data_IF_753377186195
#
_entry.id   IF_753377186195
#
_cell.length_a   1.000
_cell.length_b   1.000
_cell.length_c   1.000
_cell.angle_alpha   90.00
_cell.angle_beta   90.00
_cell.angle_gamma   90.00
#
_symmetry.space_group_name_H-M   'P 1'
#
loop_
_entity.id
_entity.type
_entity.pdbx_description
1 polymer ?
#
# COMPACT_ATOMS: atom_id res chain seq x y z
N UNK A 1 20.85 25.39 9.88
CA UNK A 1 20.21 25.72 8.42
C UNK A 1 18.61 25.13 8.81
N UNK A 2 17.32 26.01 8.01
CA UNK A 2 16.30 25.61 7.93
C UNK A 2 15.60 25.03 6.92
N UNK A 3 14.99 23.82 6.83
CA UNK A 3 14.13 23.23 5.90
C UNK A 3 12.85 24.08 6.18
N UNK A 4 12.48 23.90 4.63
CA UNK A 4 10.62 24.37 4.09
C UNK A 4 10.19 23.64 3.21
N UNK A 5 9.08 22.71 3.85
CA UNK A 5 8.28 22.63 2.68
C UNK A 5 6.97 23.27 2.44
N UNK A 6 6.43 22.90 1.22
CA UNK A 6 5.07 23.39 0.79
C UNK A 6 3.84 22.57 1.53
N UNK A 7 3.03 22.83 2.05
CA UNK A 7 2.12 22.21 2.83
C UNK A 7 0.92 22.60 3.24
N UNK A 8 -0.24 21.98 3.06
CA UNK A 8 -1.71 22.25 3.23
C UNK A 8 -1.89 21.87 4.68
N UNK A 9 -2.14 22.89 5.86
CA UNK A 9 -2.64 23.31 7.29
C UNK A 9 -4.47 22.35 6.63
N UNK A 10 -4.78 21.55 8.36
CA UNK A 10 -6.13 21.01 8.16
C UNK A 10 -6.12 20.69 9.37
N UNK A 11 -7.26 20.33 9.94
CA UNK A 11 -7.76 20.21 11.11
C UNK A 11 -8.37 18.65 11.16
N UNK A 12 -7.87 17.09 11.90
CA UNK A 12 -8.84 16.16 11.71
C UNK A 12 -9.09 15.96 12.97
N UNK A 13 -10.12 15.71 14.01
CA UNK A 13 -10.31 14.66 15.07
C UNK A 13 -9.75 15.91 16.54
N UNK A 14 -9.53 17.33 15.43
CA UNK A 14 -9.41 17.87 16.98
C UNK A 14 -7.78 18.99 16.44
N UNK A 15 -7.04 17.51 15.85
CA UNK A 15 -5.52 17.95 15.55
C UNK A 15 -5.63 19.00 14.63
N UNK A 16 -4.57 20.00 14.49
CA UNK A 16 -3.56 20.36 13.24
C UNK A 16 -2.82 19.52 12.75
N UNK A 17 -3.22 19.42 11.49
CA UNK A 17 -1.87 18.25 10.65
C UNK A 17 -1.59 19.20 9.65
N UNK A 18 -0.47 18.31 9.11
CA UNK A 18 0.03 19.06 7.71
C UNK A 18 0.29 18.18 6.30
N UNK A 19 -0.53 18.55 5.53
CA UNK A 19 -0.49 17.47 4.59
C UNK A 19 0.03 17.94 3.10
N UNK A 20 1.59 17.02 2.32
CA UNK A 20 2.65 17.41 2.11
C UNK A 20 2.88 16.67 0.68
N UNK A 21 3.68 16.74 -0.13
CA UNK A 21 4.35 16.22 -1.29
C UNK A 21 5.83 15.91 -1.43
N UNK A 22 6.31 15.00 -0.45
CA UNK A 22 7.92 14.28 -0.17
C UNK A 22 8.25 13.87 -1.52
N UNK A 23 9.28 14.22 -2.20
CA UNK A 23 10.31 13.28 -2.97
C UNK A 23 10.52 11.92 -2.49
N UNK A 24 10.58 11.19 -3.61
CA UNK A 24 10.67 9.59 -3.14
C UNK A 24 12.19 9.99 -2.66
N UNK A 25 13.43 10.27 -2.93
CA UNK A 25 14.50 11.05 -3.28
C UNK A 25 14.95 11.27 -1.36
N UNK A 26 13.90 11.98 -0.89
CA UNK A 26 14.06 12.80 0.70
C UNK A 26 13.38 11.30 1.58
N UNK A 27 12.59 10.74 1.27
CA UNK A 27 12.18 9.25 1.58
C UNK A 27 13.24 8.39 3.40
N UNK A 28 14.35 8.25 1.93
CA UNK A 28 15.28 7.39 3.74
C UNK A 28 16.03 8.52 4.11
N UNK A 29 15.92 10.23 3.91
CA UNK A 29 16.57 10.78 4.59
C UNK A 29 15.76 11.42 5.96
N UNK A 30 14.55 11.75 5.61
CA UNK A 30 13.59 12.09 6.04
C UNK A 30 12.56 11.50 7.28
N UNK A 31 12.53 9.95 7.03
CA UNK A 31 12.04 9.17 7.67
C UNK A 31 12.87 8.07 8.56
N UNK A 32 13.18 8.09 9.65
CA UNK A 32 13.69 6.81 10.72
C UNK A 32 13.11 5.72 10.50
N UNK A 33 14.26 4.93 9.81
CA UNK A 33 13.67 3.37 10.20
C UNK A 33 14.48 3.06 11.81
N UNK A 34 13.97 3.67 12.29
CA UNK A 34 14.70 2.97 13.89
C UNK A 34 14.33 1.97 14.50
N UNK A 35 15.77 0.87 14.35
CA UNK A 35 15.83 -0.25 15.50
C UNK A 35 15.22 -0.27 17.17
N UNK A 36 14.40 0.02 17.07
CA UNK A 36 12.75 -0.81 17.96
C UNK A 36 13.07 -1.85 18.74
N UNK A 37 14.32 -2.78 17.70
CA UNK A 37 14.29 -4.05 17.98
C UNK A 37 14.66 -4.76 19.57
N UNK A 38 15.78 -3.14 20.33
CA UNK A 38 16.14 -3.18 21.51
C UNK A 38 15.36 -2.86 22.38
N UNK A 39 14.44 -2.21 22.39
CA UNK A 39 13.75 -1.66 22.98
C UNK A 39 12.40 -1.86 23.36
N UNK A 40 11.59 -2.35 24.69
CA UNK A 40 10.54 -3.01 25.27
C UNK A 40 9.59 -3.09 24.73
N UNK A 41 8.47 -3.82 23.87
CA UNK A 41 7.06 -3.11 22.68
C UNK A 41 6.62 -1.88 24.06
N UNK A 42 6.34 -1.85 24.94
CA UNK A 42 5.54 -1.22 25.56
C UNK A 42 5.96 0.66 25.69
N UNK A 43 7.14 0.70 24.90
CA UNK A 43 8.30 2.01 24.72
C UNK A 43 8.29 1.60 23.57
N UNK A 44 7.67 1.07 22.09
CA UNK A 44 7.87 1.88 21.13
C UNK A 44 6.47 2.10 20.44
N UNK A 45 6.98 3.47 19.79
CA UNK A 45 6.48 4.18 18.77
C UNK A 45 5.39 3.36 17.80
N UNK A 46 6.33 2.13 17.10
CA UNK A 46 6.11 1.61 16.13
C UNK A 46 6.44 -0.04 15.91
N UNK A 47 5.66 -1.02 15.33
CA UNK A 47 6.17 -2.66 15.13
C UNK A 47 7.58 -2.38 14.41
N UNK A 48 7.99 -3.38 14.60
CA UNK A 48 8.94 -4.14 13.76
C UNK A 48 8.73 -4.34 12.75
N UNK A 49 10.05 -3.94 11.69
CA UNK A 49 9.77 -4.12 10.14
C UNK A 49 9.78 -5.43 9.53
N UNK A 50 8.98 -5.93 9.11
CA UNK A 50 9.26 -7.28 8.67
C UNK A 50 9.82 -7.25 7.43
N UNK A 51 11.37 -6.97 7.42
CA UNK A 51 11.63 -7.22 6.09
C UNK A 51 11.78 -8.31 4.88
N UNK A 52 10.97 -9.60 5.45
CA UNK A 52 10.71 -10.11 4.55
C UNK A 52 9.70 -9.63 3.30
N UNK A 53 8.84 -8.75 3.56
CA UNK A 53 7.72 -8.28 2.93
C UNK A 53 8.03 -7.00 1.95
N UNK A 54 9.65 -6.63 2.28
CA UNK A 54 10.04 -5.01 1.63
C UNK A 54 10.27 -6.15 0.34
N UNK A 55 11.08 -6.84 -0.08
CA UNK A 55 10.95 -7.41 -1.46
C UNK A 55 9.98 -7.33 -2.71
N UNK A 56 9.07 -7.86 -2.30
CA UNK A 56 7.74 -8.13 -2.94
C UNK A 56 7.23 -6.41 -2.92
N UNK A 57 7.36 -5.71 -2.00
CA UNK A 57 7.20 -4.52 -2.54
C UNK A 57 8.15 -3.50 -3.29
N UNK A 58 9.05 -3.65 -3.37
CA UNK A 58 9.96 -3.33 -4.26
C UNK A 58 10.10 -3.35 -5.63
N UNK A 59 9.69 -5.06 -5.46
CA UNK A 59 9.30 -5.61 -7.25
C UNK A 59 8.19 -4.89 -8.01
N UNK A 60 7.39 -4.83 -6.72
CA UNK A 60 5.88 -3.81 -7.42
C UNK A 60 6.21 -2.65 -8.06
N UNK A 61 7.07 -1.84 -7.38
CA UNK A 61 7.53 -0.57 -7.97
C UNK A 61 8.00 -0.64 -8.92
N UNK A 62 8.89 -1.18 -9.06
CA UNK A 62 10.05 -1.57 -9.88
C UNK A 62 9.22 -2.25 -11.61
N UNK A 63 8.35 -2.78 -11.24
CA UNK A 63 7.80 -4.04 -12.47
C UNK A 63 6.67 -3.15 -12.68
N UNK A 64 5.82 -2.11 -12.10
CA UNK A 64 4.75 -1.01 -12.48
C UNK A 64 5.39 0.31 -12.64
N UNK A 65 6.24 0.96 -12.92
CA UNK A 65 6.88 2.27 -12.94
C UNK A 65 5.68 3.34 -13.28
N UNK A 66 5.17 2.61 -14.26
CA UNK A 66 3.82 3.56 -14.76
C UNK A 66 2.32 3.44 -14.29
N UNK A 67 2.47 2.55 -13.18
CA UNK A 67 0.95 2.47 -12.66
C UNK A 67 0.63 1.79 -10.92
N UNK A 68 1.93 2.37 -10.29
CA UNK A 68 1.88 1.43 -9.29
C UNK A 68 1.24 2.91 -8.20
N UNK A 69 1.05 2.38 -7.02
CA UNK A 69 0.17 3.19 -6.59
C UNK A 69 0.21 2.68 -5.02
N UNK A 70 0.85 4.26 -4.45
CA UNK A 70 0.70 3.88 -2.47
C UNK A 70 -0.15 5.20 -2.00
N UNK A 71 -0.58 4.64 -0.71
CA UNK A 71 -1.76 5.81 -0.13
C UNK A 71 -0.73 6.49 0.32
N UNK A 72 -1.19 7.48 1.23
CA UNK A 72 -0.36 9.12 1.86
C UNK A 72 0.72 7.99 2.99
N UNK A 73 1.84 8.48 3.38
CA UNK A 73 2.46 8.04 4.45
C UNK A 73 1.98 8.89 5.83
N UNK A 74 1.77 8.34 6.39
CA UNK A 74 1.53 9.04 7.78
C UNK A 74 2.57 9.32 9.01
N UNK A 75 3.00 10.26 9.63
CA UNK A 75 4.26 10.40 10.25
C UNK A 75 3.78 11.58 11.54
N UNK A 76 4.50 11.29 12.68
CA UNK A 76 4.47 12.66 13.33
C UNK A 76 5.85 12.99 13.26
N UNK A 77 6.37 14.59 13.61
CA UNK A 77 7.29 15.37 14.11
C UNK A 77 7.19 15.82 15.89
N UNK A 78 8.30 16.03 15.87
CA UNK A 78 8.91 16.27 17.20
C UNK A 78 9.73 17.60 17.56
N UNK A 79 10.10 18.43 16.31
CA UNK A 79 10.68 19.62 16.61
C UNK A 79 10.10 20.45 16.57
N UNK A 80 10.07 21.94 17.27
CA UNK A 80 9.08 23.18 16.84
C UNK A 80 9.05 23.31 15.33
N UNK A 81 7.74 23.82 15.10
CA UNK A 81 7.79 24.18 13.17
C UNK A 81 7.03 25.68 13.48
N UNK A 82 6.95 26.24 12.35
CA UNK A 82 6.63 27.53 11.54
C UNK A 82 5.87 27.67 11.04
N UNK A 83 4.64 27.33 10.56
CA UNK A 83 3.93 27.62 9.50
C UNK A 83 3.71 28.88 9.15
N UNK A 84 4.29 29.13 7.98
CA UNK A 84 3.86 30.47 7.61
C UNK A 84 2.57 30.44 6.06
N UNK A 85 1.95 31.81 6.03
CA UNK A 85 0.80 31.06 5.23
C UNK A 85 0.50 31.59 3.73
N UNK A 86 0.48 31.44 2.86
CA UNK A 86 0.50 31.79 1.67
C UNK A 86 -0.42 32.96 1.89
N UNK A 87 -0.34 34.07 0.66
CA UNK A 87 -1.05 35.30 0.83
C UNK A 87 -2.54 35.09 0.27
N UNK A 88 -2.45 33.98 -0.48
CA UNK A 88 -4.10 33.79 -0.50
C UNK A 88 -5.03 32.69 -0.46
N UNK A 89 -4.39 31.91 0.26
CA UNK A 89 -5.20 30.56 1.32
C UNK A 89 -4.07 30.59 2.72
N UNK A 90 -5.25 31.19 3.90
CA UNK A 90 -4.49 30.63 4.95
C UNK A 90 -4.48 29.47 5.47
N UNK A 91 -4.90 28.40 4.48
CA UNK A 91 -4.65 27.06 4.83
C UNK A 91 -3.72 26.68 4.18
N UNK A 92 -2.78 27.09 3.17
CA UNK A 92 -2.08 26.62 1.91
C UNK A 92 -0.72 27.84 2.56
N UNK A 93 0.41 26.76 2.86
CA UNK A 93 1.69 27.91 3.37
C UNK A 93 2.71 26.84 2.93
N UNK A 94 4.29 27.58 4.15
CA UNK A 94 5.47 26.83 3.84
C UNK A 94 5.26 26.64 5.65
N UNK A 95 5.97 25.27 6.15
CA UNK A 95 6.27 24.51 7.08
C UNK A 95 7.72 24.96 7.33
N UNK A 96 8.28 25.51 7.97
CA UNK A 96 9.25 25.64 7.96
C UNK A 96 10.45 25.09 9.74
N UNK A 97 10.85 24.19 9.27
CA UNK A 97 11.23 23.16 10.58
C UNK A 97 13.32 23.49 10.52
N UNK A 98 13.38 23.46 12.28
CA UNK A 98 15.38 23.20 12.10
C UNK A 98 15.86 22.08 11.55
N UNK A 99 16.69 22.07 10.54
CA UNK A 99 17.21 20.85 9.18
C UNK A 99 17.96 19.87 10.78
N UNK A 100 18.69 20.04 11.71
CA UNK A 100 19.23 19.28 13.02
C UNK A 100 18.26 18.61 12.92
N UNK A 101 17.14 18.78 13.07
CA UNK A 101 15.89 18.17 14.40
C UNK A 101 14.80 17.68 13.28
N UNK A 102 14.78 17.62 11.68
CA UNK A 102 14.12 17.44 10.57
C UNK A 102 13.76 15.76 11.13
N UNK A 103 13.23 15.26 12.00
CA UNK A 103 13.36 13.85 11.66
C UNK A 103 11.67 13.12 11.96
N UNK A 104 11.30 12.20 10.95
CA UNK A 104 9.77 12.14 11.20
C UNK A 104 9.48 11.06 11.97
N UNK A 105 8.81 10.56 13.00
CA UNK A 105 8.52 9.24 13.37
C UNK A 105 7.47 8.50 12.30
N UNK A 106 7.40 7.35 11.77
CA UNK A 106 6.68 6.39 10.80
C UNK A 106 5.75 6.20 11.74
N UNK A 107 4.37 6.53 11.68
CA UNK A 107 2.65 5.86 12.50
C UNK A 107 2.20 5.06 10.63
N UNK A 108 2.31 5.27 9.62
CA UNK A 108 1.77 4.21 9.17
C UNK A 108 2.69 4.40 7.68
N UNK A 109 2.91 3.06 7.03
CA UNK A 109 3.53 3.49 5.41
C UNK A 109 5.26 2.82 5.88
N UNK A 110 5.73 2.22 7.21
CA UNK A 110 7.19 1.66 7.23
C UNK A 110 7.41 0.78 6.25
N UNK A 111 6.70 -0.06 4.96
CA UNK A 111 7.13 -0.95 4.70
C UNK A 111 6.79 -0.26 3.00
N UNK A 112 6.58 0.62 3.25
CA UNK A 112 6.13 1.33 1.73
C UNK A 112 7.61 1.86 1.64
N UNK A 113 7.76 2.73 2.76
CA UNK A 113 9.34 3.79 3.12
C UNK A 113 10.46 2.72 2.53
N UNK A 114 10.35 1.49 3.01
CA UNK A 114 11.80 0.41 3.09
C UNK A 114 11.88 0.01 1.55
N UNK A 115 10.66 -0.14 1.03
CA UNK A 115 10.63 -0.42 -0.24
C UNK A 115 10.74 0.74 -1.46
N UNK A 116 10.31 1.75 -1.31
CA UNK A 116 11.00 3.18 -1.93
C UNK A 116 12.36 3.03 -1.46
N UNK A 117 13.14 2.81 -0.54
CA UNK A 117 14.64 3.54 -0.30
C UNK A 117 15.28 1.96 -0.90
N UNK A 118 14.58 0.76 -1.34
CA UNK A 118 15.47 -0.38 -2.12
C UNK A 118 15.08 -0.11 -3.28
N UNK A 119 13.83 0.13 -3.80
CA UNK A 119 13.61 0.49 -5.49
C UNK A 119 14.61 1.94 -5.31
N UNK A 120 15.01 2.82 -5.21
CA UNK A 120 16.04 3.59 -5.31
C UNK A 120 17.26 3.63 -5.94
N UNK A 121 17.51 2.24 -4.81
CA UNK A 121 18.99 1.87 -5.41
C UNK A 121 19.32 1.00 -6.69
N UNK A 122 18.22 0.75 -6.89
CA UNK A 122 18.25 -0.02 -8.13
C UNK A 122 17.66 0.74 -9.29
N UNK A 123 16.84 1.77 -8.98
CA UNK A 123 16.07 2.69 -10.12
C UNK A 123 16.62 3.79 -9.69
N UNK A 124 17.36 4.93 -9.48
CA UNK A 124 16.98 6.54 -8.40
C UNK A 124 16.25 7.51 -9.78
N UNK A 125 16.46 7.11 -10.44
CA UNK A 125 15.08 7.77 -11.91
C UNK A 125 13.81 8.24 -10.90
N UNK A 126 13.05 7.07 -10.35
CA UNK A 126 12.01 7.25 -9.10
C UNK A 126 12.11 8.12 -8.26
N UNK A 127 13.35 8.71 -7.82
CA UNK A 127 13.37 9.87 -6.95
C UNK A 127 13.06 10.88 -6.63
N UNK A 128 12.35 11.50 -8.59
CA UNK A 128 11.89 12.62 -8.97
C UNK A 128 9.91 12.72 -8.50
N UNK A 129 9.49 11.12 -8.52
CA UNK A 129 8.01 11.48 -7.90
C UNK A 129 8.03 11.89 -6.88
N UNK A 130 6.36 11.71 -6.51
CA UNK A 130 6.42 12.34 -4.51
C UNK A 130 5.38 11.77 -4.49
N UNK A 131 5.39 11.30 -3.00
CA UNK A 131 4.11 10.77 -2.31
C UNK A 131 3.90 11.49 -1.67
N UNK A 132 2.53 11.11 -1.13
CA UNK A 132 1.71 12.81 -0.11
C UNK A 132 2.10 11.76 1.13
N UNK A 133 2.17 12.68 2.25
CA UNK A 133 2.40 13.03 3.52
C UNK A 133 1.45 13.46 4.15
N UNK A 134 1.39 12.88 5.28
CA UNK A 134 0.24 13.47 6.39
C UNK A 134 1.30 13.59 7.83
N UNK A 135 1.82 15.01 8.22
CA UNK A 135 2.10 14.84 9.43
C UNK A 135 1.52 15.70 10.40
N UNK A 136 2.13 14.87 11.49
CA UNK A 136 1.11 15.19 12.88
C UNK A 136 2.33 15.69 14.06
N UNK A 137 1.73 16.48 14.45
CA UNK A 137 2.62 16.43 15.85
C UNK A 137 2.55 15.57 16.78
N UNK A 138 3.98 15.33 18.03
CA UNK A 138 3.98 14.32 18.22
C UNK A 138 3.49 14.81 19.79
N UNK A 139 2.43 14.59 19.90
CA UNK A 139 1.92 14.91 21.57
C UNK A 139 2.82 13.83 22.72
N UNK A 140 2.41 12.36 22.67
CA UNK A 140 3.35 11.88 23.79
C UNK A 140 3.48 10.26 23.16
N UNK A 141 3.88 9.27 23.61
CA UNK A 141 3.85 8.29 23.21
C UNK A 141 3.00 6.84 22.98
N UNK A 142 2.21 7.58 24.31
CA UNK A 142 0.72 6.86 23.93
C UNK A 142 0.10 7.04 23.11
N UNK A 143 -0.15 8.37 22.79
CA UNK A 143 -0.62 8.58 21.23
C UNK A 143 0.11 8.29 19.94
N UNK A 144 1.56 8.13 19.73
CA UNK A 144 1.63 7.21 18.93
C UNK A 144 1.20 6.08 18.70
N UNK A 145 0.90 5.35 19.65
CA UNK A 145 0.59 4.36 19.56
C UNK A 145 -0.76 4.22 19.49
N UNK A 146 -1.34 4.82 19.93
CA UNK A 146 -2.90 5.58 19.54
C UNK A 146 -2.94 5.16 18.44
N UNK A 147 -2.18 6.00 17.33
CA UNK A 147 -2.66 6.60 16.16
C UNK A 147 -2.28 5.40 15.28
N UNK A 148 -1.03 4.08 15.63
CA UNK A 148 -0.31 3.43 15.14
C UNK A 148 -1.87 2.17 15.40
N UNK A 149 -2.25 2.05 16.38
CA UNK A 149 -3.71 0.89 16.37
C UNK A 149 -4.98 1.66 15.67
N UNK A 150 -4.72 2.94 15.51
CA UNK A 150 -6.60 4.10 15.02
C UNK A 150 -6.35 3.52 13.38
N UNK A 151 -5.16 3.73 13.12
CA UNK A 151 -4.46 3.35 11.71
C UNK A 151 -4.87 1.71 10.89
N UNK A 152 -4.14 0.99 11.91
CA UNK A 152 -4.21 -0.34 11.71
C UNK A 152 -5.90 -1.18 11.85
N UNK A 153 -6.97 -0.36 12.82
CA UNK A 153 -7.95 -1.47 13.32
C UNK A 153 -9.28 -1.11 12.32
N UNK A 154 -9.21 0.41 11.21
CA UNK A 154 -10.20 0.22 10.59
C UNK A 154 -9.62 -0.36 8.96
N UNK A 155 -8.60 -0.48 9.23
CA UNK A 155 -8.11 -1.11 7.34
C UNK A 155 -8.60 -2.94 6.95
N UNK A 156 -9.93 -2.32 6.60
CA UNK A 156 -10.29 -3.97 5.99
C UNK A 156 -9.90 -4.54 5.01
N UNK A 157 -9.13 -5.89 5.28
CA UNK A 157 -8.52 -6.23 3.59
C UNK A 157 -9.86 -6.51 2.99
N UNK A 158 -9.67 -5.91 1.47
CA UNK A 158 -10.49 -6.31 0.54
C UNK A 158 -10.54 -8.31 0.62
N UNK A 159 -11.77 -8.97 0.21
CA UNK A 159 -12.24 -10.07 0.36
C UNK A 159 -10.80 -11.03 -0.90
N UNK A 160 -10.55 -12.28 -0.73
CA UNK A 160 -9.95 -12.95 -2.01
C UNK A 160 -10.40 -12.49 -3.16
N UNK A 161 -11.69 -12.74 -3.03
CA UNK A 161 -13.17 -12.94 -4.59
C UNK A 161 -12.84 -11.24 -4.87
N UNK A 162 -12.93 -10.71 -4.29
CA UNK A 162 -12.85 -9.16 -5.20
C UNK A 162 -11.57 -8.38 -5.18
N UNK A 163 -10.33 -9.16 -4.23
CA UNK A 163 -8.94 -8.83 -4.76
C UNK A 163 -8.57 -9.25 -6.23
N UNK A 164 -9.07 -10.70 -6.49
CA UNK A 164 -8.64 -11.42 -7.92
C UNK A 164 -9.63 -10.85 -9.17
N UNK A 165 -11.20 -10.24 -8.89
CA UNK A 165 -11.78 -9.79 -9.58
C UNK A 165 -11.41 -8.34 -10.52
N UNK A 166 -10.41 -7.76 -9.63
CA UNK A 166 -10.32 -6.23 -9.44
C UNK A 166 -8.75 -6.52 -10.35
N UNK A 167 -7.75 -7.22 -9.72
CA UNK A 167 -6.50 -7.30 -9.93
C UNK A 167 -6.16 -7.79 -11.17
N UNK A 168 -5.73 -7.19 -12.52
CA UNK A 168 -5.49 -7.41 -13.32
C UNK A 168 -4.35 -7.63 -13.93
N UNK A 169 -3.40 -7.60 -12.63
CA UNK A 169 -2.16 -8.01 -12.89
C UNK A 169 -1.92 -9.29 -12.57
N UNK A 170 -2.57 -9.75 -12.02
CA UNK A 170 -2.73 -11.53 -11.63
C UNK A 170 -2.94 -12.41 -12.65
N UNK A 171 -2.22 -13.31 -13.84
CA UNK A 171 -2.27 -13.30 -14.94
C UNK A 171 -3.05 -14.80 -14.26
N UNK A 172 -3.79 -15.30 -13.39
CA UNK A 172 -4.30 -16.39 -12.94
C UNK A 172 -5.78 -16.44 -12.68
N UNK A 173 -5.83 -14.73 -12.12
CA UNK A 173 -6.87 -14.43 -11.88
C UNK A 173 -7.52 -14.03 -12.84
N UNK A 174 -7.00 -13.27 -14.20
CA UNK A 174 -7.71 -13.08 -15.45
C UNK A 174 -7.84 -14.50 -15.74
N UNK A 175 -7.05 -15.48 -16.34
CA UNK A 175 -7.66 -17.05 -16.75
C UNK A 175 -8.20 -17.90 -16.00
N UNK A 176 -8.56 -17.48 -14.62
CA UNK A 176 -9.93 -18.28 -13.55
C UNK A 176 -11.35 -17.56 -14.22
N UNK A 177 -10.99 -15.68 -14.58
CA UNK A 177 -12.11 -15.18 -14.95
C UNK A 177 -12.58 -15.38 -16.26
N UNK A 178 -11.46 -16.15 -17.17
CA UNK A 178 -11.72 -16.26 -18.45
C UNK A 178 -12.85 -17.75 -18.39
N UNK A 179 -12.40 -18.91 -17.99
CA UNK A 179 -12.31 -19.87 -17.53
C UNK A 179 -14.00 -19.77 -17.68
N UNK A 180 -14.72 -19.35 -16.07
CA UNK A 180 -15.58 -18.99 -15.87
C UNK A 180 -16.90 -18.75 -16.97
N UNK A 181 -16.35 -18.08 -17.78
CA UNK A 181 -17.13 -17.32 -19.02
C UNK A 181 -17.45 -18.50 -20.09
N UNK A 182 -16.09 -19.13 -20.27
CA UNK A 182 -16.18 -20.20 -21.68
C UNK A 182 -16.31 -21.72 -20.93
N UNK A 183 -16.31 -21.52 -19.71
CA UNK A 183 -17.28 -23.02 -19.73
C UNK A 183 -18.38 -23.31 -18.90
N UNK A 184 -19.57 -23.99 -19.84
CA UNK A 184 -20.54 -23.78 -19.60
C UNK A 184 -21.01 -24.21 -18.65
N UNK A 185 -20.42 -25.48 -17.37
CA UNK A 185 -21.53 -26.09 -16.08
C UNK A 185 -20.44 -24.49 -14.78
N UNK A 186 -20.14 -23.60 -15.20
CA UNK A 186 -19.38 -22.62 -14.79
C UNK A 186 -20.28 -21.45 -14.78
N UNK A 187 -21.03 -21.33 -16.19
CA UNK A 187 -21.40 -19.95 -16.39
C UNK A 187 -22.76 -19.54 -15.02
N UNK A 188 -23.05 -18.52 -14.79
CA UNK A 188 -24.02 -18.26 -13.60
C UNK A 188 -23.94 -19.01 -12.74
N UNK A 189 -23.30 -20.24 -12.27
CA UNK A 189 -23.05 -21.24 -11.44
C UNK A 189 -21.40 -20.72 -10.40
N UNK A 190 -21.14 -19.42 -10.37
CA UNK A 190 -20.04 -19.14 -9.76
C UNK A 190 -20.21 -17.25 -9.11
N UNK A 191 -20.37 -17.77 -7.58
CA UNK A 191 -20.42 -16.26 -6.94
C UNK A 191 -18.74 -16.00 -6.65
N UNK A 192 -18.91 -14.61 -7.32
CA UNK A 192 -17.83 -13.77 -7.77
C UNK A 192 -17.69 -12.56 -6.49
N UNK A 193 -18.42 -12.52 -5.61
CA UNK A 193 -18.29 -11.52 -4.60
C UNK A 193 -17.89 -11.95 -3.32
N UNK A 194 -18.57 -13.43 -3.06
CA UNK A 194 -18.79 -13.97 -1.86
C UNK A 194 -17.49 -14.89 -1.22
N UNK A 195 -16.99 -14.56 -0.50
CA UNK A 195 -15.91 -16.58 -0.10
C UNK A 195 -16.75 -17.25 0.26
N UNK A 196 -18.22 -17.40 0.39
CA UNK A 196 -18.50 -18.78 1.53
C UNK A 196 -19.89 -18.62 0.18
N UNK A 197 -20.84 -19.30 -0.05
CA UNK A 197 -21.76 -19.74 -0.68
C UNK A 197 -23.15 -19.71 0.50
N UNK A 198 -24.00 -18.79 0.45
CA UNK A 198 -25.18 -18.60 1.29
C UNK A 198 -26.29 -19.85 0.72
N UNK A 199 -26.65 -20.23 1.86
CA UNK A 199 -27.49 -21.55 2.30
C UNK A 199 -28.65 -21.70 1.02
N UNK A 200 -29.26 -20.34 0.64
CA UNK A 200 -29.91 -19.89 -0.33
C UNK A 200 -29.40 -19.90 -1.96
N UNK A 201 -28.15 -19.53 -1.68
CA UNK A 201 -28.11 -19.08 -3.69
C UNK A 201 -27.91 -20.05 -4.42
N UNK A 202 -28.44 -20.03 -5.49
CA UNK A 202 -28.42 -21.01 -6.52
C UNK A 202 -26.81 -20.88 -7.11
N UNK A 203 -26.37 -20.21 -6.35
CA UNK A 203 -23.93 -21.11 -6.78
C UNK A 203 -23.71 -21.95 -6.16
N UNK A 204 -22.90 -22.62 -6.99
CA UNK A 204 -22.34 -23.77 -6.31
C UNK A 204 -20.67 -23.45 -6.28
N UNK A 205 -20.21 -22.35 -6.88
CA UNK A 205 -18.63 -22.32 -6.47
C UNK A 205 -18.24 -20.87 -6.23
N UNK A 206 -17.50 -20.86 -5.55
CA UNK A 206 -17.00 -19.34 -5.31
C UNK A 206 -16.11 -18.91 -6.25
N UNK A 207 -15.14 -18.06 -6.92
CA UNK A 207 -14.23 -17.69 -7.56
C UNK A 207 -13.19 -18.16 -7.01
N UNK A 208 -12.78 -17.50 -5.64
CA UNK A 208 -11.80 -18.01 -5.07
C UNK A 208 -11.34 -19.73 -4.71
N UNK A 209 -12.78 -20.45 -4.73
CA UNK A 209 -11.98 -21.77 -4.58
C UNK A 209 -11.84 -22.39 -6.36
N UNK A 210 -12.23 -21.91 -7.56
CA UNK A 210 -11.99 -22.27 -8.41
C UNK A 210 -10.52 -21.71 -8.93
N UNK A 211 -10.13 -20.50 -8.28
CA UNK A 211 -8.43 -20.16 -8.49
C UNK A 211 -7.53 -20.72 -7.84
N UNK A 212 -7.75 -21.11 -6.44
CA UNK A 212 -7.12 -22.30 -5.78
C UNK A 212 -7.00 -23.38 -6.49
N UNK A 213 -8.24 -24.19 -7.09
CA UNK A 213 -8.32 -25.40 -7.87
C UNK A 213 -7.18 -24.98 -9.00
N UNK A 214 -7.02 -23.97 -9.79
CA UNK A 214 -6.72 -23.56 -11.35
C UNK A 214 -5.28 -23.56 -10.65
N UNK A 215 -4.54 -23.05 -9.28
CA UNK A 215 -3.53 -22.81 -8.73
C UNK A 215 -2.75 -24.17 -8.28
N UNK A 216 -3.60 -24.99 -8.38
CA UNK A 216 -3.22 -26.62 -7.45
C UNK A 216 -2.76 -27.45 -9.13
N UNK A 217 -3.47 -26.28 -9.91
CA UNK A 217 -3.76 -27.55 -11.31
C UNK A 217 -2.32 -27.02 -12.46
N UNK A 218 -2.33 -25.63 -12.23
CA UNK A 218 -1.78 -24.88 -13.22
C UNK A 218 0.04 -24.32 -13.20
N UNK A 219 -0.47 -24.47 -11.49
CA UNK A 219 0.59 -23.23 -10.59
C UNK A 219 0.24 -21.37 -10.77
N UNK A 220 1.42 -21.16 -10.38
CA UNK A 220 0.79 -20.01 -9.55
C UNK A 220 1.30 -19.10 -10.95
N UNK A 221 2.54 -19.29 -11.61
CA UNK A 221 3.13 -18.75 -12.53
C UNK A 221 2.29 -18.97 -14.15
N UNK A 222 1.71 -18.41 -14.23
CA UNK A 222 0.74 -18.09 -15.79
C UNK A 222 0.86 -16.88 -16.64
N UNK A 223 1.74 -17.33 -18.17
CA UNK A 223 2.23 -16.86 -18.69
C UNK A 223 1.23 -15.18 -19.06
N UNK A 224 1.86 -14.52 -19.06
CA UNK A 224 1.11 -12.81 -19.83
C UNK A 224 -0.57 -12.65 -20.11
N UNK A 225 -1.24 -12.26 -19.75
CA UNK A 225 -2.34 -12.14 -20.48
C UNK A 225 -2.36 -12.03 -22.07
N UNK A 226 -2.85 -12.38 -23.12
CA UNK A 226 -3.08 -12.00 -24.38
C UNK A 226 -1.78 -12.97 -25.46
N UNK A 227 -0.35 -13.79 -24.51
CA UNK A 227 0.55 -14.06 -24.95
C UNK A 227 -0.43 -15.69 -26.06
N UNK A 228 1.01 -16.33 -26.71
CA UNK A 228 0.45 -17.34 -27.18
C UNK A 228 0.42 -18.16 -26.47
N UNK A 229 1.49 -18.29 -25.48
CA UNK A 229 1.22 -19.48 -24.44
C UNK A 229 0.08 -19.56 -23.44
N UNK A 230 -0.19 -18.06 -22.87
CA UNK A 230 -1.31 -17.90 -22.32
C UNK A 230 -2.52 -18.45 -23.08
N UNK A 231 -2.95 -18.36 -24.62
CA UNK A 231 -3.67 -19.38 -25.03
C UNK A 231 -4.08 -20.75 -25.29
N UNK A 232 -2.98 -20.96 -25.04
CA UNK A 232 -2.73 -22.42 -25.45
C UNK A 232 -3.15 -23.16 -24.57
N UNK A 233 -2.57 -22.86 -23.07
CA UNK A 233 -2.78 -22.94 -21.16
C UNK A 233 -4.57 -22.54 -20.84
N UNK A 234 -5.33 -21.46 -21.79
CA UNK A 234 -6.63 -21.31 -21.80
C UNK A 234 -7.10 -22.15 -22.52
N UNK A 235 -7.22 -22.53 -23.76
CA UNK A 235 -7.95 -23.56 -24.53
C UNK A 235 -8.08 -25.12 -23.62
N UNK A 236 -6.21 -25.42 -23.55
CA UNK A 236 -6.47 -26.76 -22.84
C UNK A 236 -7.20 -26.31 -21.62
N UNK A 237 -7.42 -25.45 -20.58
CA UNK A 237 -8.08 -25.60 -19.51
C UNK A 237 -9.52 -25.30 -19.68
N UNK A 238 -10.09 -25.57 -20.82
CA UNK A 238 -11.43 -25.16 -21.65
C UNK A 238 -11.88 -26.62 -21.94
N UNK A 239 -11.37 -27.02 -22.46
CA UNK A 239 -11.44 -28.51 -22.94
C UNK A 239 -11.52 -29.71 -21.97
N UNK A 240 -10.52 -29.28 -20.77
CA UNK A 240 -10.85 -30.43 -19.61
C UNK A 240 -11.58 -30.43 -18.80
#
# INVERSE_FOLDING_TARGET
MKVSFPVIRGNMGGRQYYSLLIPLSEIPHLFKFNDWEHCPPELRAQRILNKARVPDITRYILENEDGYLFSSITASYSCPVKFVPSAENAEAGTLEMELENVEFIINDGQHRCAAIAAALKENPALGKEKISVLLFETESLERLQQMFSDLNRFVQQTSKSLGMLYDRRDNLSALTMELVEQVDVFRDMVDKEKVTIPRRSPKLFTISALYEANEELLGKKIAEQGSPIYAEILKRAVEY
#
